data_IF_485439977123
#
_entry.id   IF_485439977123
#
_cell.length_a   1.000
_cell.length_b   1.000
_cell.length_c   1.000
_cell.angle_alpha   90.00
_cell.angle_beta   90.00
_cell.angle_gamma   90.00
#
_symmetry.space_group_name_H-M   'P 1'
#
loop_
_entity.id
_entity.type
_entity.pdbx_description
1 polymer ?
#
# COMPACT_ATOMS: atom_id res chain seq x y z
N UNK A 1 -4.76 -31.10 -6.99
CA UNK A 1 -4.46 -30.01 -8.19
C UNK A 1 -4.21 -28.85 -6.74
N UNK A 2 -2.79 -27.89 -7.45
CA UNK A 2 -2.53 -26.73 -6.51
C UNK A 2 -3.59 -25.68 -6.89
N UNK A 3 -3.83 -25.29 -5.61
CA UNK A 3 -5.09 -24.03 -5.77
C UNK A 3 -4.37 -22.59 -5.82
N UNK A 4 -3.22 -22.56 -6.49
CA UNK A 4 -2.76 -21.59 -6.75
C UNK A 4 -2.17 -20.59 -5.96
N UNK A 5 -2.48 -20.62 -4.55
CA UNK A 5 -2.23 -19.95 -3.34
C UNK A 5 -0.85 -19.21 -3.42
N UNK A 6 -0.74 -17.45 -3.17
CA UNK A 6 0.61 -17.21 -2.82
C UNK A 6 1.70 -18.03 -1.29
N UNK A 7 3.13 -18.48 -1.06
CA UNK A 7 3.31 -19.03 -0.18
C UNK A 7 3.20 -18.27 0.75
N UNK A 8 2.88 -18.98 2.37
CA UNK A 8 2.57 -18.92 3.36
C UNK A 8 3.91 -18.70 4.16
N UNK A 9 5.30 -19.38 3.44
CA UNK A 9 6.45 -19.42 3.93
C UNK A 9 7.27 -17.75 3.59
N UNK A 10 8.01 -17.32 4.37
CA UNK A 10 8.47 -15.99 3.63
C UNK A 10 9.92 -16.43 2.65
N UNK A 11 9.50 -16.00 1.68
CA UNK A 11 11.16 -16.32 0.46
C UNK A 11 11.63 -15.07 0.88
N UNK A 12 12.84 -16.24 0.98
CA UNK A 12 14.66 -15.29 1.09
C UNK A 12 14.56 -14.17 -0.05
N UNK A 13 13.55 -13.75 -0.55
CA UNK A 13 13.77 -12.49 -1.93
C UNK A 13 14.68 -11.36 -1.06
N UNK A 14 14.05 -11.17 0.05
CA UNK A 14 15.13 -9.81 0.85
C UNK A 14 16.47 -10.31 0.91
N UNK A 15 16.94 -11.28 1.55
CA UNK A 15 18.37 -11.80 1.44
C UNK A 15 19.49 -11.87 0.48
N UNK A 16 18.64 -10.84 -1.08
CA UNK A 16 19.45 -10.70 -2.32
C UNK A 16 20.53 -9.40 -2.10
N UNK A 17 21.80 -9.66 -2.02
CA UNK A 17 22.99 -9.19 -1.49
C UNK A 17 22.79 -7.49 -1.59
N UNK A 18 22.94 -6.62 -0.42
CA UNK A 18 22.74 -5.35 -0.88
C UNK A 18 23.81 -5.15 -2.62
N UNK A 19 23.17 -4.68 -3.75
CA UNK A 19 24.30 -4.18 -4.45
C UNK A 19 24.26 -2.88 -4.57
N UNK A 20 25.66 -2.62 -3.86
CA UNK A 20 26.26 -1.24 -4.14
C UNK A 20 27.00 -0.70 -5.64
N UNK A 21 26.12 0.31 -5.99
CA UNK A 21 26.42 1.09 -7.38
C UNK A 21 28.17 0.80 -7.35
N UNK A 22 28.94 -0.03 -8.08
CA UNK A 22 30.17 -0.12 -8.58
C UNK A 22 30.87 0.73 -9.41
N UNK A 23 31.37 2.01 -8.81
CA UNK A 23 32.18 2.72 -10.18
C UNK A 23 33.27 1.41 -11.02
N UNK A 24 34.07 2.58 -11.59
CA UNK A 24 34.93 0.88 -12.61
C UNK A 24 35.76 0.90 -11.96
N UNK A 25 36.13 1.52 -10.44
CA UNK A 25 37.17 1.05 -9.68
C UNK A 25 36.70 0.23 -8.60
N UNK A 26 35.34 -0.45 -8.45
CA UNK A 26 35.03 -1.06 -7.52
C UNK A 26 34.74 -0.15 -6.12
N UNK A 27 34.62 1.14 -6.10
CA UNK A 27 34.30 2.16 -5.14
C UNK A 27 32.71 2.15 -5.23
N UNK A 28 32.15 2.47 -4.67
CA UNK A 28 30.51 3.34 -4.64
C UNK A 28 30.92 5.00 -5.01
N UNK A 29 30.41 5.28 -6.14
CA UNK A 29 30.50 6.61 -6.76
C UNK A 29 29.09 7.77 -5.79
N UNK A 30 29.14 8.11 -4.96
CA UNK A 30 28.28 8.90 -3.98
C UNK A 30 27.63 10.15 -4.44
N UNK A 31 29.13 10.57 -5.32
CA UNK A 31 28.16 12.03 -6.27
C UNK A 31 27.47 12.02 -7.50
N UNK A 32 27.34 10.64 -7.76
CA UNK A 32 26.63 10.28 -9.15
C UNK A 32 24.97 9.84 -8.31
N UNK A 33 25.49 8.83 -7.65
CA UNK A 33 24.55 7.64 -7.05
C UNK A 33 23.94 8.28 -6.06
N UNK A 34 24.20 8.93 -5.54
CA UNK A 34 23.65 9.95 -4.09
C UNK A 34 24.06 9.62 -2.49
N UNK A 35 24.54 10.20 -1.95
CA UNK A 35 24.33 9.77 -0.47
C UNK A 35 23.30 8.55 -0.06
N UNK A 36 24.15 7.01 0.38
CA UNK A 36 22.91 5.86 0.84
C UNK A 36 22.65 6.26 2.48
N UNK A 37 21.41 5.74 2.77
CA UNK A 37 21.21 5.44 3.82
C UNK A 37 21.32 4.47 4.54
N UNK A 38 21.79 4.62 6.08
CA UNK A 38 22.20 3.53 6.80
C UNK A 38 21.96 2.58 6.79
N UNK A 39 20.41 2.68 6.55
CA UNK A 39 19.72 1.11 6.54
C UNK A 39 19.95 0.33 5.22
N UNK A 40 20.78 0.87 3.96
CA UNK A 40 20.95 0.30 2.45
C UNK A 40 22.52 -0.24 3.00
N UNK A 41 22.59 -0.60 4.29
CA UNK A 41 24.08 -1.00 4.03
C UNK A 41 24.08 -2.52 5.28
N UNK A 42 22.99 -2.94 5.90
CA UNK A 42 23.27 -3.70 6.63
C UNK A 42 22.26 -4.50 5.93
N UNK A 43 22.56 -5.65 6.23
CA UNK A 43 21.38 -6.86 5.50
C UNK A 43 20.21 -6.67 6.44
N UNK A 44 19.48 -7.26 5.97
CA UNK A 44 17.95 -7.16 5.99
C UNK A 44 17.89 -8.62 6.75
N UNK A 45 16.47 -8.75 7.52
CA UNK A 45 15.76 -9.81 8.26
C UNK A 45 15.39 -10.52 7.11
N UNK A 46 15.00 -11.62 7.24
CA UNK A 46 14.46 -12.58 5.93
C UNK A 46 13.00 -12.29 5.82
N UNK A 47 12.19 -12.03 7.43
CA UNK A 47 11.07 -11.44 7.33
C UNK A 47 10.82 -10.58 6.93
N UNK A 48 11.61 -9.60 7.05
CA UNK A 48 11.18 -8.16 6.35
C UNK A 48 10.68 -7.75 5.12
N UNK A 49 10.98 -8.50 4.13
CA UNK A 49 10.45 -8.92 2.65
C UNK A 49 8.75 -9.51 3.06
N UNK A 50 8.71 -10.34 3.70
CA UNK A 50 7.44 -10.71 3.83
C UNK A 50 6.65 -10.27 4.30
N UNK A 51 7.25 -8.81 6.12
CA UNK A 51 6.40 -7.97 6.38
C UNK A 51 5.50 -6.67 5.66
N UNK A 52 6.80 -6.50 5.17
CA UNK A 52 6.54 -5.36 3.76
C UNK A 52 5.72 -5.32 2.95
N UNK A 53 5.57 -7.47 2.58
CA UNK A 53 4.48 -7.18 1.63
C UNK A 53 3.03 -8.01 2.04
N UNK A 54 2.83 -8.04 3.67
CA UNK A 54 2.12 -8.83 4.19
C UNK A 54 0.37 -8.41 3.56
N UNK A 55 0.38 -7.29 3.42
CA UNK A 55 -1.32 -6.79 3.06
C UNK A 55 -1.45 -7.21 1.34
N UNK A 56 -0.59 -7.03 0.38
CA UNK A 56 -0.65 -7.31 -0.54
C UNK A 56 -0.91 -8.96 -1.09
N UNK A 57 0.04 -10.28 -0.17
CA UNK A 57 -0.12 -10.96 -0.13
C UNK A 57 -1.41 -11.84 0.60
N UNK A 58 -1.72 -11.12 1.25
CA UNK A 58 -3.15 -11.41 2.53
C UNK A 58 -4.36 -11.13 0.94
N UNK A 59 -4.35 -10.14 0.97
CA UNK A 59 -5.51 -9.92 -0.70
C UNK A 59 -5.32 -11.01 -1.80
N UNK A 60 -4.52 -10.81 -2.33
CA UNK A 60 -4.10 -12.42 -3.01
C UNK A 60 -4.65 -12.90 -2.97
N UNK A 61 -4.45 -14.13 -1.75
CA UNK A 61 -4.82 -15.20 -0.81
C UNK A 61 -6.72 -15.21 -0.99
N UNK A 62 -6.96 -14.34 -0.56
CA UNK A 62 -8.48 -14.04 -0.32
C UNK A 62 -9.00 -13.74 -1.72
N UNK A 63 -8.59 -13.45 -2.75
CA UNK A 63 -8.74 -13.22 -4.14
C UNK A 63 -8.58 -14.80 -4.98
N UNK A 64 -7.85 -15.24 -4.65
CA UNK A 64 -7.68 -17.18 -5.29
C UNK A 64 -8.34 -17.68 -4.10
N UNK A 65 -9.12 -17.36 -2.62
CA UNK A 65 -9.98 -18.34 -1.92
C UNK A 65 -11.27 -18.11 -2.79
N UNK A 66 -11.81 -16.89 -3.04
CA UNK A 66 -12.86 -16.25 -3.79
C UNK A 66 -13.21 -16.89 -5.19
N UNK A 67 -12.05 -16.93 -5.82
CA UNK A 67 -11.97 -17.82 -7.21
C UNK A 67 -11.86 -18.90 -6.83
N UNK A 68 -11.66 -19.96 -6.44
CA UNK A 68 -11.98 -21.26 -5.74
C UNK A 68 -13.38 -21.90 -5.73
N UNK A 69 -13.92 -20.53 -5.08
CA UNK A 69 -15.14 -20.86 -4.16
C UNK A 69 -16.07 -20.62 -5.02
N UNK A 70 -16.23 -19.71 -6.17
CA UNK A 70 -17.30 -18.81 -6.53
C UNK A 70 -16.63 -18.83 -8.00
N UNK A 71 -15.84 -19.21 -8.04
CA UNK A 71 -15.25 -18.93 -9.82
C UNK A 71 -14.37 -17.46 -10.04
N UNK A 72 -14.22 -17.34 -11.23
CA UNK A 72 -13.23 -16.17 -11.55
C UNK A 72 -13.86 -14.41 -11.86
N UNK A 73 -15.18 -14.83 -12.11
CA UNK A 73 -16.31 -13.39 -11.84
C UNK A 73 -16.09 -13.08 -10.42
N UNK A 74 -16.09 -13.50 -9.48
CA UNK A 74 -16.12 -13.04 -8.31
C UNK A 74 -15.38 -11.80 -8.00
N UNK A 75 -13.82 -12.70 -7.97
CA UNK A 75 -12.86 -11.14 -7.70
C UNK A 75 -12.45 -10.24 -8.92
N UNK A 76 -13.05 -10.65 -9.77
CA UNK A 76 -13.13 -9.57 -11.49
C UNK A 76 -14.53 -8.73 -10.48
N UNK A 77 -15.81 -8.86 -10.06
CA UNK A 77 -16.40 -8.09 -10.22
C UNK A 77 -16.10 -7.19 -8.63
N UNK A 78 -15.27 -7.79 -7.44
CA UNK A 78 -14.76 -6.86 -6.42
C UNK A 78 -13.54 -5.74 -6.76
N UNK A 79 -12.81 -6.37 -7.33
CA UNK A 79 -11.82 -5.76 -8.09
C UNK A 79 -12.59 -4.01 -9.16
N UNK A 80 -13.53 -5.00 -9.25
CA UNK A 80 -14.49 -3.56 -10.81
C UNK A 80 -15.37 -2.71 -9.03
N UNK A 81 -16.02 -3.39 -8.58
CA UNK A 81 -16.18 -2.50 -7.31
C UNK A 81 -15.68 -1.75 -6.70
N UNK A 82 -14.11 -2.14 -6.23
CA UNK A 82 -13.35 -1.27 -5.37
C UNK A 82 -12.59 0.19 -5.89
N UNK A 83 -12.41 -0.26 -7.88
CA UNK A 83 -11.68 0.91 -8.53
C UNK A 83 -12.94 1.79 -8.75
N UNK A 84 -14.28 1.52 -8.53
CA UNK A 84 -15.86 2.65 -8.94
C UNK A 84 -15.37 3.43 -7.66
N UNK A 85 -15.45 2.72 -6.12
CA UNK A 85 -15.71 3.14 -5.25
C UNK A 85 -14.62 3.82 -4.47
N UNK A 86 -13.07 4.24 -5.26
CA UNK A 86 -11.96 4.59 -5.17
C UNK A 86 -12.01 6.22 -6.08
N UNK A 87 -13.08 5.91 -6.71
CA UNK A 87 -13.29 7.33 -7.88
C UNK A 87 -14.29 8.03 -7.29
N UNK A 88 -15.45 7.46 -6.36
CA UNK A 88 -16.57 8.73 -5.97
C UNK A 88 -15.81 9.20 -5.01
N UNK A 89 -15.72 10.84 -5.12
CA UNK A 89 -15.55 12.11 -4.76
C UNK A 89 -16.71 12.40 -4.16
N UNK A 90 -16.14 13.53 -3.10
CA UNK A 90 -18.06 14.50 -2.43
C UNK A 90 -17.48 15.63 -2.73
N UNK A 91 -18.28 16.80 -2.70
CA UNK A 91 -18.30 17.90 -3.40
C UNK A 91 -16.93 18.10 -2.78
N UNK A 92 -16.83 19.00 -4.00
CA UNK A 92 -15.04 19.69 -3.74
C UNK A 92 -15.14 20.83 -2.87
N UNK A 93 -14.28 20.69 -1.52
CA UNK A 93 -13.69 21.00 -0.28
C UNK A 93 -14.05 20.18 0.40
N UNK A 94 -14.80 19.15 0.26
CA UNK A 94 -15.10 18.30 1.60
C UNK A 94 -14.38 16.80 1.38
N UNK A 95 -13.20 16.35 2.53
CA UNK A 95 -12.48 15.29 1.53
C UNK A 95 -13.93 14.28 2.06
N UNK A 96 -13.36 12.82 0.93
CA UNK A 96 -14.16 11.92 0.72
C UNK A 96 -13.81 11.03 1.83
N UNK A 97 -15.06 10.39 3.04
CA UNK A 97 -14.51 9.15 4.14
C UNK A 97 -13.94 8.24 3.57
N UNK A 98 -14.04 7.52 2.12
CA UNK A 98 -13.67 6.42 1.65
C UNK A 98 -14.55 5.47 2.37
N UNK A 99 -15.30 5.35 3.10
CA UNK A 99 -16.57 4.21 3.83
C UNK A 99 -16.18 2.69 2.86
N UNK A 100 -17.29 4.04 1.57
CA UNK A 100 -17.35 2.14 0.75
C UNK A 100 -16.21 1.45 0.29
N UNK A 101 -15.29 2.24 0.21
CA UNK A 101 -14.30 1.65 -0.28
C UNK A 101 -13.12 0.95 0.91
N UNK A 102 -13.34 1.10 2.17
CA UNK A 102 -13.04 0.62 3.42
C UNK A 102 -13.73 -0.52 3.73
N UNK A 103 -15.13 -0.66 3.32
CA UNK A 103 -16.05 -1.82 3.39
C UNK A 103 -16.25 -3.05 2.53
N UNK A 104 -15.19 -2.38 1.29
CA UNK A 104 -15.30 -3.61 0.66
C UNK A 104 -13.51 -3.96 0.32
N UNK A 105 -12.99 -3.78 1.07
CA UNK A 105 -11.52 -4.03 1.49
C UNK A 105 -11.67 -4.74 3.18
N UNK A 106 -12.36 -4.84 3.84
CA UNK A 106 -12.55 -5.13 5.58
C UNK A 106 -11.64 -4.07 6.41
N UNK A 107 -11.01 -3.08 5.60
CA UNK A 107 -10.58 -2.41 6.94
C UNK A 107 -11.64 -0.93 7.90
N UNK A 108 -12.99 -1.46 7.53
CA UNK A 108 -13.86 -0.88 8.53
C UNK A 108 -14.18 -1.88 9.68
N UNK A 109 -13.44 -3.05 9.97
CA UNK A 109 -13.78 -3.48 11.38
C UNK A 109 -12.46 -3.80 12.00
N UNK A 110 -10.56 -3.03 11.35
CA UNK A 110 -10.02 -2.70 11.83
C UNK A 110 -9.59 -1.48 12.15
N UNK A 111 -9.04 -1.38 13.45
CA UNK A 111 -8.31 0.54 13.12
C UNK A 111 -6.69 0.34 13.66
N UNK A 112 -6.08 0.73 12.91
CA UNK A 112 -4.86 1.20 12.58
C UNK A 112 -4.09 2.61 13.04
N UNK A 113 -2.81 2.71 13.35
CA UNK A 113 -2.28 3.66 13.65
C UNK A 113 -2.36 5.13 12.58
N UNK A 114 -2.74 4.89 11.47
CA UNK A 114 -3.09 6.01 10.64
C UNK A 114 -4.46 6.65 11.36
N UNK A 115 -5.48 5.73 11.89
CA UNK A 115 -6.29 5.95 12.45
C UNK A 115 -6.75 7.32 13.57
N UNK A 116 -5.39 7.10 13.95
CA UNK A 116 -5.34 7.79 15.32
C UNK A 116 -4.24 9.14 15.09
N UNK A 117 -3.21 8.81 14.45
CA UNK A 117 -2.39 9.66 13.94
C UNK A 117 -2.51 10.38 12.88
N UNK A 118 -3.52 10.59 11.75
CA UNK A 118 -3.80 11.39 10.89
C UNK A 118 -5.01 11.60 10.76
N UNK A 119 -5.41 12.21 11.54
CA UNK A 119 -6.98 12.62 11.82
C UNK A 119 -7.48 13.44 10.82
N UNK A 120 -7.78 13.17 9.52
CA UNK A 120 -8.22 13.99 8.38
C UNK A 120 -8.47 15.59 9.00
N UNK A 121 -9.32 16.10 9.76
CA UNK A 121 -9.57 17.17 9.78
C UNK A 121 -8.37 18.49 10.19
N UNK A 122 -7.25 17.69 10.81
CA UNK A 122 -6.08 18.27 11.38
C UNK A 122 -5.18 18.26 10.14
N UNK A 123 -5.23 17.37 9.11
CA UNK A 123 -4.51 17.34 7.69
C UNK A 123 -4.32 18.78 7.04
N UNK A 124 -2.74 18.94 7.00
CA UNK A 124 -2.29 20.26 6.44
C UNK A 124 -2.73 20.26 4.83
N UNK A 125 -3.30 19.43 4.35
CA UNK A 125 -3.48 19.29 2.71
C UNK A 125 -5.16 20.20 2.52
N UNK A 126 -5.92 20.49 3.81
CA UNK A 126 -7.49 20.68 3.64
C UNK A 126 -7.68 21.97 4.12
N UNK A 127 -7.40 22.80 3.50
CA UNK A 127 -8.12 24.51 4.14
C UNK A 127 -9.53 23.98 4.23
N UNK A 128 -9.75 25.04 5.64
CA UNK A 128 -11.12 24.86 6.40
C UNK A 128 -12.33 25.22 4.97
N UNK A 129 -13.39 24.44 5.20
CA UNK A 129 -14.42 24.94 3.88
C UNK A 129 -14.59 26.23 3.63
N UNK A 130 -14.72 27.06 4.61
CA UNK A 130 -14.78 28.33 5.10
C UNK A 130 -14.31 29.63 4.63
N UNK A 131 -12.69 29.04 4.62
CA UNK A 131 -11.39 29.67 4.18
C UNK A 131 -11.73 29.98 2.73
N UNK A 132 -11.60 28.59 2.04
CA UNK A 132 -11.65 28.57 0.39
C UNK A 132 -12.89 29.05 -0.30
N UNK A 133 -14.18 28.96 0.51
CA UNK A 133 -15.32 29.74 -0.08
C UNK A 133 -14.88 31.29 0.13
N UNK A 134 -14.06 31.97 0.77
CA UNK A 134 -14.57 33.00 1.01
C UNK A 134 -13.13 33.98 0.61
N UNK A 135 -12.08 33.41 -0.47
CA UNK A 135 -11.15 33.59 -1.32
C UNK A 135 -11.51 33.64 -2.84
N UNK A 136 -12.86 33.50 -3.02
CA UNK A 136 -13.56 33.60 -4.76
C UNK A 136 -14.55 34.79 -4.63
N UNK A 137 -14.00 36.07 -3.88
CA UNK A 137 -15.18 36.92 -3.92
C UNK A 137 -13.87 38.05 -3.72
#
# INVERSE_FOLDING_TARGET
MSFGYPTLRPQNDGDQPIKLPKGPYSVPETLTTGLKNARDTTPGHPLEYSEKHWAENQEAMDFMMLRNMQGIHMPLRLKMEQNITSKMQRLPCLPSSHVMLDTLTGRNTTVDFDDILNVRDEAEVLGHPHVLTSLKY
#
